data_IF_836593193064
#
_entry.id   IF_836593193064
#
_cell.length_a   1.000
_cell.length_b   1.000
_cell.length_c   1.000
_cell.angle_alpha   90.00
_cell.angle_beta   90.00
_cell.angle_gamma   90.00
#
_symmetry.space_group_name_H-M   'P 1'
#
loop_
_entity.id
_entity.type
_entity.pdbx_description
1 polymer ?
#
# COMPACT_ATOMS: atom_id res chain seq x y z
N UNK A 1 0.98 3.16 -6.36
CA UNK A 1 2.12 2.20 -6.07
C UNK A 1 1.45 1.32 -5.47
N UNK A 2 1.20 1.27 -4.70
CA UNK A 2 0.37 0.37 -3.55
C UNK A 2 -0.27 -0.94 -3.94
N UNK A 3 -1.40 -1.36 -4.78
CA UNK A 3 -2.05 -2.55 -5.16
C UNK A 3 -0.88 -3.32 -6.39
N UNK A 4 -0.55 -4.44 -5.60
CA UNK A 4 -0.20 -5.91 -6.13
C UNK A 4 -1.18 -6.26 -7.19
N UNK A 5 -1.00 -6.76 -8.03
CA UNK A 5 -1.44 -7.20 -9.38
C UNK A 5 -1.50 -8.43 -9.45
N UNK A 6 -2.69 -9.76 -9.36
CA UNK A 6 -2.68 -10.75 -9.63
C UNK A 6 -2.13 -10.93 -11.61
N UNK A 7 -1.25 -11.82 -11.73
CA UNK A 7 -0.87 -11.99 -13.11
C UNK A 7 0.01 -13.73 -13.17
N UNK A 8 -0.09 -13.93 -14.46
CA UNK A 8 -0.43 -15.46 -14.40
C UNK A 8 1.16 -15.44 -15.22
N UNK A 9 2.12 -16.48 -15.01
CA UNK A 9 3.68 -16.49 -14.84
C UNK A 9 3.46 -17.45 -16.24
N UNK A 10 3.39 -16.84 -17.57
CA UNK A 10 3.93 -17.69 -18.63
C UNK A 10 5.25 -17.88 -19.37
N UNK A 11 6.69 -17.65 -18.36
CA UNK A 11 7.88 -17.58 -18.87
C UNK A 11 8.60 -17.83 -17.67
N UNK A 12 9.34 -18.29 -16.96
CA UNK A 12 10.19 -18.35 -16.32
C UNK A 12 12.16 -18.33 -16.99
N UNK A 13 13.06 -17.46 -16.38
CA UNK A 13 14.07 -17.33 -17.24
C UNK A 13 15.19 -17.30 -15.63
N UNK A 14 16.16 -17.92 -15.91
CA UNK A 14 17.25 -17.87 -14.85
C UNK A 14 16.98 -18.90 -13.84
N UNK A 15 18.29 -19.31 -12.92
CA UNK A 15 18.60 -20.49 -12.17
C UNK A 15 18.27 -19.92 -10.55
N UNK A 16 18.81 -18.49 -10.86
CA UNK A 16 19.88 -17.81 -9.33
C UNK A 16 18.48 -17.35 -8.59
N UNK A 17 18.54 -17.99 -7.60
CA UNK A 17 17.23 -17.48 -6.69
C UNK A 17 17.31 -15.92 -6.52
N UNK A 18 18.55 -15.04 -6.45
CA UNK A 18 18.19 -13.38 -6.61
C UNK A 18 18.11 -13.03 -7.94
N UNK A 19 17.98 -13.39 -9.12
CA UNK A 19 17.81 -13.13 -9.96
C UNK A 19 17.12 -13.57 -11.07
N UNK A 20 15.90 -15.05 -10.29
CA UNK A 20 15.05 -15.44 -10.91
C UNK A 20 13.91 -14.20 -11.40
N UNK A 21 13.74 -14.17 -13.01
CA UNK A 21 12.74 -13.70 -13.44
C UNK A 21 11.77 -14.19 -14.43
N UNK A 22 10.50 -14.10 -14.33
CA UNK A 22 9.30 -14.41 -15.04
C UNK A 22 8.80 -13.26 -16.04
N UNK A 23 8.69 -14.11 -17.26
CA UNK A 23 6.88 -13.34 -18.09
C UNK A 23 5.87 -13.47 -17.13
N UNK A 24 5.35 -11.90 -17.03
CA UNK A 24 3.95 -12.48 -16.21
C UNK A 24 3.12 -11.91 -17.52
N UNK A 25 2.16 -12.17 -17.59
CA UNK A 25 0.92 -11.82 -18.27
C UNK A 25 -0.24 -11.22 -17.49
N UNK A 26 -1.02 -9.99 -18.01
CA UNK A 26 -1.14 -9.22 -16.55
C UNK A 26 -2.75 -8.66 -17.87
N UNK A 27 -3.41 -10.23 -18.05
CA UNK A 27 -4.72 -9.42 -18.96
C UNK A 27 -4.19 -9.53 -20.43
N UNK A 28 -3.11 -9.47 -20.92
CA UNK A 28 -2.73 -9.76 -22.06
C UNK A 28 -1.47 -8.31 -22.33
N UNK A 29 -0.96 -7.49 -21.14
CA UNK A 29 0.39 -6.64 -21.45
C UNK A 29 1.08 -7.74 -20.51
N UNK A 30 2.48 -8.14 -21.41
CA UNK A 30 3.20 -8.96 -20.79
C UNK A 30 4.26 -7.96 -19.99
N UNK A 31 4.86 -8.56 -18.73
CA UNK A 31 6.04 -7.69 -18.04
C UNK A 31 7.08 -8.65 -17.74
N UNK A 32 8.56 -8.41 -17.13
CA UNK A 32 9.32 -8.82 -16.70
C UNK A 32 9.28 -8.78 -15.01
N UNK A 33 9.09 -9.76 -14.41
CA UNK A 33 8.91 -9.59 -12.88
C UNK A 33 9.82 -10.46 -12.27
N UNK A 34 10.44 -9.84 -11.28
CA UNK A 34 11.76 -10.67 -10.48
C UNK A 34 10.03 -11.75 -9.69
N UNK A 35 11.11 -12.69 -9.49
CA UNK A 35 10.62 -14.05 -8.43
C UNK A 35 11.72 -13.99 -7.46
N UNK A 36 12.32 -13.29 -7.43
CA UNK A 36 12.91 -13.34 -5.93
C UNK A 36 12.30 -13.50 -4.46
N UNK A 37 11.51 -12.79 -4.14
CA UNK A 37 10.59 -12.83 -2.83
C UNK A 37 9.33 -14.33 -3.55
N UNK A 38 9.07 -14.56 -4.44
CA UNK A 38 8.78 -16.02 -4.58
C UNK A 38 9.27 -17.10 -5.38
N UNK A 39 10.25 -17.49 -4.75
CA UNK A 39 11.52 -18.40 -5.11
C UNK A 39 10.41 -20.12 -5.50
N UNK A 40 8.88 -19.58 -5.16
CA UNK A 40 8.66 -21.46 -5.36
C UNK A 40 7.75 -21.42 -6.40
N UNK A 41 7.41 -20.07 -7.07
CA UNK A 41 6.70 -19.65 -8.45
C UNK A 41 7.08 -20.38 -9.85
N UNK A 42 5.86 -21.43 -9.86
CA UNK A 42 6.16 -21.99 -11.16
C UNK A 42 5.57 -21.69 -12.31
N UNK A 43 5.86 -22.41 -13.83
CA UNK A 43 4.85 -21.80 -14.91
C UNK A 43 3.64 -22.51 -14.72
N UNK A 44 2.60 -21.16 -15.08
CA UNK A 44 1.43 -21.41 -15.05
C UNK A 44 0.71 -20.67 -13.77
N UNK A 45 1.54 -20.65 -12.85
CA UNK A 45 1.13 -20.06 -11.31
C UNK A 45 0.87 -18.58 -11.68
N UNK A 46 -0.36 -18.06 -10.99
CA UNK A 46 -0.53 -17.13 -10.26
C UNK A 46 0.23 -16.01 -9.44
N UNK A 47 0.63 -15.00 -9.64
CA UNK A 47 1.55 -14.28 -8.41
C UNK A 47 1.38 -13.33 -8.42
N UNK A 48 1.30 -12.59 -6.94
CA UNK A 48 0.70 -11.50 -7.00
C UNK A 48 1.86 -9.87 -7.15
N UNK A 49 1.98 -9.39 -8.17
CA UNK A 49 3.33 -8.56 -8.42
C UNK A 49 3.05 -6.88 -8.04
N UNK A 50 3.93 -6.36 -7.12
CA UNK A 50 4.18 -5.02 -6.58
C UNK A 50 5.19 -4.34 -7.21
N UNK A 51 5.26 -3.10 -7.87
CA UNK A 51 6.58 -2.67 -8.40
C UNK A 51 7.83 -3.76 -9.01
N UNK A 52 7.36 -4.20 -9.82
CA UNK A 52 8.40 -5.10 -10.70
C UNK A 52 8.41 -6.67 -9.62
N UNK A 53 8.16 -6.49 -8.85
CA UNK A 53 8.74 -8.03 -7.85
C UNK A 53 7.34 -8.66 -7.62
N UNK A 54 7.38 -10.15 -7.69
CA UNK A 54 6.48 -11.28 -7.40
C UNK A 54 6.16 -11.48 -5.83
N UNK A 55 5.42 -10.87 -4.97
CA UNK A 55 5.60 -10.92 -3.63
C UNK A 55 4.92 -11.96 -3.02
N UNK A 56 4.31 -12.99 -3.59
CA UNK A 56 3.46 -14.11 -3.49
C UNK A 56 2.70 -14.72 -4.49
N UNK A 57 3.11 -16.47 -4.56
CA UNK A 57 2.19 -17.18 -5.09
C UNK A 57 0.49 -16.94 -4.98
N UNK A 58 -0.79 -17.04 -5.84
CA UNK A 58 -1.53 -17.37 -4.94
C UNK A 58 -2.11 -18.12 -5.58
N UNK A 59 -3.00 -18.75 -4.10
CA UNK A 59 -3.52 -20.66 -3.90
C UNK A 59 -4.90 -20.16 -5.07
N UNK A 60 -4.89 -20.96 -6.13
CA UNK A 60 -6.07 -21.24 -6.89
C UNK A 60 -6.88 -22.31 -5.82
N UNK A 61 -6.59 -22.73 -5.06
CA UNK A 61 -7.54 -23.58 -4.61
C UNK A 61 -8.45 -22.97 -3.27
N UNK A 62 -7.62 -21.80 -2.83
CA UNK A 62 -8.03 -21.49 -1.51
C UNK A 62 -9.14 -21.20 -1.39
N UNK A 63 -9.72 -20.52 -2.75
CA UNK A 63 -11.04 -19.99 -2.76
C UNK A 63 -12.45 -20.92 -2.45
N UNK A 64 -12.04 -21.86 -2.19
CA UNK A 64 -13.36 -22.78 -1.21
C UNK A 64 -13.68 -23.01 0.03
N UNK A 65 -13.72 -22.09 0.69
CA UNK A 65 -13.97 -21.51 2.67
C UNK A 65 -15.31 -20.97 2.17
N UNK A 66 -16.16 -22.09 2.72
CA UNK A 66 -17.68 -21.27 3.07
C UNK A 66 -17.40 -19.98 3.46
N UNK A 67 -18.68 -19.50 2.62
CA UNK A 67 -18.63 -18.07 3.21
C UNK A 67 -20.33 -19.04 4.00
N UNK A 68 -19.47 -18.54 5.18
CA UNK A 68 -21.04 -19.11 6.16
C UNK A 68 -21.89 -17.87 6.19
N UNK A 69 -22.71 -17.92 5.43
CA UNK A 69 -23.91 -17.82 5.62
C UNK A 69 -25.05 -18.81 6.38
N UNK A 70 -25.60 -18.26 7.32
CA UNK A 70 -26.43 -19.92 7.75
C UNK A 70 -27.44 -19.75 6.32
N UNK A 71 -27.89 -20.75 5.55
CA UNK A 71 -29.01 -20.91 4.62
C UNK A 71 -29.85 -21.07 5.70
N UNK A 72 -30.98 -20.08 5.62
CA UNK A 72 -32.32 -20.15 5.88
C UNK A 72 -33.08 -20.09 4.88
N UNK A 73 -33.95 -21.11 5.66
CA UNK A 73 -34.90 -21.53 4.30
C UNK A 73 -34.54 -22.18 3.05
N UNK A 74 -34.89 -23.46 3.13
CA UNK A 74 -35.72 -24.36 1.78
C UNK A 74 -36.48 -24.21 1.33
N UNK A 75 -36.40 -23.82 -0.06
CA UNK A 75 -37.50 -24.51 -0.93
C UNK A 75 -36.94 -24.42 -2.55
N UNK A 76 -36.83 -25.69 -2.82
CA UNK A 76 -36.10 -26.12 -4.40
C UNK A 76 -36.96 -25.44 -5.57
N UNK A 77 -36.40 -24.97 -6.12
CA UNK A 77 -37.02 -24.91 -7.79
C UNK A 77 -35.69 -25.01 -8.99
N UNK A 78 -35.91 -26.24 -9.46
CA UNK A 78 -34.85 -26.34 -10.51
C UNK A 78 -35.40 -25.43 -11.56
N UNK A 79 -34.00 -24.72 -12.20
CA UNK A 79 -34.35 -24.70 -13.44
C UNK A 79 -32.52 -24.78 -14.59
N UNK A 80 -32.93 -25.19 -15.62
CA UNK A 80 -32.04 -25.46 -16.49
C UNK A 80 -31.10 -24.46 -16.96
N UNK A 81 -29.48 -24.71 -17.20
CA UNK A 81 -28.86 -24.04 -17.68
C UNK A 81 -28.86 -23.79 -18.95
N UNK A 82 -28.71 -22.43 -19.58
CA UNK A 82 -28.44 -22.36 -21.35
C UNK A 82 -27.12 -21.62 -21.19
N UNK A 83 -25.90 -22.64 -22.14
CA UNK A 83 -24.84 -22.22 -22.07
C UNK A 83 -24.73 -20.88 -22.87
N UNK A 84 -24.36 -19.62 -22.39
CA UNK A 84 -23.92 -18.44 -23.80
C UNK A 84 -22.56 -18.58 -23.21
N UNK A 85 -21.42 -18.84 -24.32
CA UNK A 85 -20.00 -18.33 -25.03
C UNK A 85 -19.68 -17.04 -23.68
N UNK A 86 -18.87 -16.71 -22.66
CA UNK A 86 -18.46 -15.69 -22.01
C UNK A 86 -16.77 -15.99 -22.59
N UNK A 87 -16.74 -14.78 -23.20
CA UNK A 87 -15.06 -14.13 -23.79
C UNK A 87 -14.28 -14.55 -22.19
N UNK A 88 -13.27 -14.98 -22.42
CA UNK A 88 -12.10 -15.36 -21.69
C UNK A 88 -11.73 -13.64 -20.82
N UNK A 89 -12.86 -13.58 -19.40
CA UNK A 89 -12.88 -12.84 -18.14
C UNK A 89 -11.95 -12.90 -17.49
N UNK A 90 -11.33 -12.64 -16.57
CA UNK A 90 -10.43 -13.33 -15.56
C UNK A 90 -11.88 -14.07 -14.16
N UNK A 91 -10.77 -15.33 -14.30
CA UNK A 91 -11.67 -16.08 -13.48
C UNK A 91 -11.24 -15.63 -11.64
N UNK A 92 -12.36 -15.39 -10.64
CA UNK A 92 -11.20 -15.18 -9.56
C UNK A 92 -11.62 -13.40 -9.14
N UNK A 93 -12.17 -12.34 -10.11
CA UNK A 93 -12.16 -10.94 -9.87
C UNK A 93 -13.42 -11.06 -9.80
N UNK A 94 -14.25 -11.99 -10.53
CA UNK A 94 -15.75 -11.52 -10.64
C UNK A 94 -16.68 -12.02 -9.33
N UNK A 95 -16.26 -13.09 -8.77
CA UNK A 95 -17.23 -13.80 -7.86
C UNK A 95 -16.69 -12.76 -6.75
N UNK A 96 -15.79 -12.06 -6.23
CA UNK A 96 -15.85 -11.44 -4.66
C UNK A 96 -16.17 -9.85 -5.55
N UNK A 97 -16.38 -9.75 -7.07
CA UNK A 97 -17.55 -8.45 -7.00
C UNK A 97 -19.08 -8.65 -7.12
N UNK A 98 -19.36 -10.09 -6.57
CA UNK A 98 -20.65 -10.20 -6.58
C UNK A 98 -21.97 -9.69 -6.15
N UNK A 99 -22.27 -8.38 -6.52
CA UNK A 99 -23.56 -7.53 -6.27
C UNK A 99 -24.46 -8.30 -5.28
N UNK A 100 -24.73 -9.11 -5.49
CA UNK A 100 -25.58 -10.18 -4.47
C UNK A 100 -25.53 -10.51 -2.74
N UNK A 101 -24.01 -11.07 -3.24
CA UNK A 101 -23.25 -11.21 -2.13
C UNK A 101 -22.84 -10.15 -1.19
N UNK A 102 -22.30 -8.84 -1.99
CA UNK A 102 -22.25 -7.71 -1.25
C UNK A 102 -23.90 -7.56 -0.45
N UNK A 103 -24.48 -7.24 -0.99
CA UNK A 103 -25.89 -6.84 -0.47
C UNK A 103 -25.91 -8.34 0.94
N UNK A 104 -25.72 -9.12 0.49
CA UNK A 104 -25.95 -9.85 1.89
C UNK A 104 -25.13 -9.65 3.00
N UNK A 105 -23.99 -9.38 2.54
CA UNK A 105 -22.96 -9.44 3.64
C UNK A 105 -22.97 -7.52 4.27
N UNK A 106 -23.08 -6.63 3.48
CA UNK A 106 -23.92 -5.76 3.95
C UNK A 106 -24.99 -5.92 4.97
N UNK A 107 -26.25 -6.28 4.85
CA UNK A 107 -27.30 -7.05 5.23
C UNK A 107 -27.42 -7.64 6.63
N UNK A 108 -26.05 -8.62 6.76
CA UNK A 108 -24.87 -9.10 7.85
C UNK A 108 -24.61 -8.06 8.50
N UNK A 109 -23.89 -6.93 8.40
CA UNK A 109 -23.39 -6.44 8.93
C UNK A 109 -24.07 -5.18 9.92
N UNK A 110 -25.08 -5.23 8.99
CA UNK A 110 -26.45 -4.20 9.58
C UNK A 110 -27.13 -5.16 10.51
N UNK A 111 -27.15 -6.36 10.65
CA UNK A 111 -27.97 -7.47 11.88
C UNK A 111 -27.01 -7.64 12.91
N UNK A 112 -25.55 -7.36 12.65
CA UNK A 112 -24.56 -7.81 14.00
C UNK A 112 -24.42 -6.55 14.54
N UNK A 113 -24.47 -5.38 13.76
CA UNK A 113 -24.26 -3.87 14.82
C UNK A 113 -25.22 -3.56 15.50
N UNK A 114 -25.32 -3.60 16.84
CA UNK A 114 -26.13 -3.30 17.70
C UNK A 114 -25.92 -1.57 18.65
N UNK A 115 -24.31 -1.22 18.16
CA UNK A 115 -23.78 0.47 18.95
C UNK A 115 -22.90 0.78 17.88
N UNK A 116 -23.11 2.12 18.30
CA UNK A 116 -22.00 2.76 16.87
C UNK A 116 -20.85 2.19 17.52
N UNK A 117 -19.76 1.95 15.76
CA UNK A 117 -18.47 1.69 16.15
C UNK A 117 -18.01 2.74 15.01
N UNK A 118 -16.59 3.23 15.10
CA UNK A 118 -15.62 3.49 14.43
C UNK A 118 -14.85 2.33 13.91
N UNK A 119 -14.21 2.30 12.65
CA UNK A 119 -13.56 1.34 12.49
C UNK A 119 -12.81 1.82 10.95
N UNK A 120 -11.59 1.65 11.24
CA UNK A 120 -10.44 2.32 10.12
C UNK A 120 -9.80 1.04 9.43
N UNK A 121 -9.48 1.71 8.21
CA UNK A 121 -8.89 0.76 7.06
C UNK A 121 -7.34 1.45 7.22
N UNK A 122 -6.14 0.80 7.32
CA UNK A 122 -5.23 1.46 6.93
C UNK A 122 -4.40 1.33 5.47
N UNK A 123 -4.75 0.81 4.57
CA UNK A 123 -4.63 0.80 3.62
C UNK A 123 -5.25 2.01 2.00
N UNK A 124 -4.74 2.67 0.99
CA UNK A 124 -5.21 3.76 0.20
C UNK A 124 -6.09 2.66 -0.66
N UNK A 125 -5.57 1.66 -1.33
CA UNK A 125 -6.60 0.61 -1.78
C UNK A 125 -7.71 0.16 -0.97
N UNK A 126 -7.85 -0.07 -0.14
CA UNK A 126 -8.58 -0.55 0.47
C UNK A 126 -9.49 1.31 0.66
N UNK A 127 -9.32 2.13 1.42
CA UNK A 127 -9.99 3.03 0.89
C UNK A 127 -10.79 3.43 -0.48
N UNK A 128 -10.07 3.78 -1.69
CA UNK A 128 -10.33 3.47 -2.21
C UNK A 128 -11.38 2.46 -3.11
N UNK A 129 -11.04 1.42 -2.49
CA UNK A 129 -12.14 0.56 -2.76
C UNK A 129 -13.90 0.61 -2.16
N UNK A 130 -13.46 0.91 -1.32
CA UNK A 130 -14.60 1.33 -0.34
C UNK A 130 -15.51 2.78 -0.79
N UNK A 131 -14.50 3.77 -1.04
CA UNK A 131 -15.36 5.27 -2.00
C UNK A 131 -16.09 5.11 -3.46
N UNK A 132 -14.79 3.91 -3.96
CA UNK A 132 -15.39 3.64 -5.98
C UNK A 132 -16.44 2.78 -5.67
N UNK A 133 -16.61 1.70 -4.61
CA UNK A 133 -17.75 0.98 -4.49
C UNK A 133 -19.25 1.53 -4.09
N UNK A 134 -18.73 2.70 -2.60
CA UNK A 134 -19.72 2.81 -2.26
C UNK A 134 -20.27 2.63 -0.65
N UNK A 135 -19.23 1.44 -0.52
CA UNK A 135 -19.53 0.54 0.25
C UNK A 135 -19.94 0.90 1.79
N UNK A 136 -19.59 2.45 2.28
CA UNK A 136 -19.91 3.00 3.11
C UNK A 136 -21.22 3.47 3.32
N UNK A 137 -21.79 3.42 2.20
CA UNK A 137 -22.89 4.16 1.82
C UNK A 137 -24.09 3.18 2.14
N UNK A 138 -23.50 1.65 2.38
CA UNK A 138 -24.55 0.54 2.04
C UNK A 138 -24.44 -0.08 3.82
N UNK A 139 -23.24 0.35 4.25
CA UNK A 139 -23.62 0.36 5.51
C UNK A 139 -24.34 0.66 6.98
N UNK A 140 -24.79 0.42 7.77
CA UNK A 140 -25.99 1.15 8.89
C UNK A 140 -25.29 2.39 9.40
N UNK A 141 -25.52 3.50 9.67
CA UNK A 141 -24.87 4.85 10.13
C UNK A 141 -24.68 4.48 11.15
N UNK A 142 -24.36 3.50 12.30
CA UNK A 142 -24.03 2.94 13.58
C UNK A 142 -22.56 2.66 12.88
N UNK A 143 -21.98 2.57 11.81
CA UNK A 143 -20.92 1.98 11.37
C UNK A 143 -20.25 3.32 10.75
N UNK A 144 -19.27 3.74 11.34
CA UNK A 144 -18.30 4.70 11.02
C UNK A 144 -16.84 4.60 10.24
N UNK A 145 -17.11 4.68 9.08
CA UNK A 145 -15.58 3.69 8.30
C UNK A 145 -14.48 5.81 8.55
N UNK A 146 -13.25 5.66 8.77
CA UNK A 146 -11.81 6.24 8.81
C UNK A 146 -11.20 5.93 7.92
N UNK A 147 -10.65 6.88 7.47
CA UNK A 147 -8.87 6.28 6.81
C UNK A 147 -7.40 6.69 7.24
N UNK A 148 -6.96 5.50 7.34
CA UNK A 148 -5.56 5.85 8.11
C UNK A 148 -4.52 6.23 6.83
N UNK A 149 -3.37 6.32 8.09
CA UNK A 149 -2.13 6.84 6.95
C UNK A 149 -1.76 5.24 6.27
N UNK A 150 -2.95 4.97 5.17
CA UNK A 150 -2.37 3.59 4.46
C UNK A 150 -1.89 4.60 2.75
N UNK A 151 -1.27 5.36 2.66
CA UNK A 151 -0.78 5.55 1.48
C UNK A 151 0.72 6.25 1.84
N UNK A 152 1.67 5.55 1.25
CA UNK A 152 3.17 5.67 1.96
C UNK A 152 3.38 7.36 0.93
N UNK A 153 3.10 7.58 -0.40
CA UNK A 153 3.14 8.70 -0.91
C UNK A 153 2.46 9.69 -0.35
N UNK A 154 1.48 9.76 0.58
CA UNK A 154 0.65 10.81 1.64
C UNK A 154 1.21 10.70 2.57
N UNK A 155 2.28 10.23 3.10
CA UNK A 155 2.91 10.39 4.59
C UNK A 155 4.54 10.48 4.30
N UNK A 156 4.77 10.67 3.01
CA UNK A 156 6.28 11.19 3.05
C UNK A 156 6.25 12.50 3.13
N UNK A 157 7.30 12.80 3.93
CA UNK A 157 7.37 14.31 4.57
C UNK A 157 8.01 15.05 3.39
N UNK A 158 7.43 16.58 3.36
CA UNK A 158 7.51 17.38 2.47
C UNK A 158 9.27 17.76 2.20
N UNK A 159 9.84 17.48 3.46
CA UNK A 159 11.41 17.59 3.64
C UNK A 159 11.94 16.68 3.02
N UNK A 160 11.48 15.44 2.84
CA UNK A 160 12.16 14.64 2.13
C UNK A 160 12.13 14.81 0.40
N UNK A 161 10.70 15.24 0.31
CA UNK A 161 10.55 15.70 -1.33
C UNK A 161 11.59 16.91 -1.81
N UNK A 162 11.64 17.80 -0.79
CA UNK A 162 12.59 18.97 -1.26
C UNK A 162 14.26 18.39 -1.17
N UNK A 163 14.14 17.43 -0.55
CA UNK A 163 15.88 16.69 -0.33
C UNK A 163 16.00 16.01 -1.61
N UNK A 164 14.54 15.50 -2.38
CA UNK A 164 14.80 14.97 -3.66
C UNK A 164 14.96 15.77 -4.57
N UNK A 165 14.10 17.18 -4.35
CA UNK A 165 14.10 18.35 -5.32
C UNK A 165 15.71 18.59 -5.52
N UNK A 166 16.51 18.85 -3.97
CA UNK A 166 18.12 19.42 -3.95
C UNK A 166 18.81 18.27 -4.99
N UNK A 167 18.25 16.94 -4.84
CA UNK A 167 19.19 15.96 -5.43
C UNK A 167 19.21 16.53 -7.20
N UNK A 168 18.18 16.36 -7.92
CA UNK A 168 17.93 17.23 -9.14
C UNK A 168 18.57 18.11 -9.76
N UNK A 169 18.18 19.35 -8.89
CA UNK A 169 18.65 20.74 -9.28
C UNK A 169 20.35 20.79 -9.24
N UNK A 170 20.93 20.49 -7.54
CA UNK A 170 21.70 21.12 -6.87
C UNK A 170 22.84 20.07 -7.28
N UNK A 171 22.71 18.92 -6.46
CA UNK A 171 23.52 17.97 -7.23
C UNK A 171 23.47 17.29 -8.74
N UNK A 172 22.54 17.64 -9.90
CA UNK A 172 22.81 17.08 -10.68
C UNK A 172 22.69 15.67 -11.21
N UNK A 173 21.77 15.36 -10.20
CA UNK A 173 21.73 13.59 -10.35
C UNK A 173 20.55 13.27 -11.08
N UNK A 174 20.40 12.41 -11.72
CA UNK A 174 19.41 11.72 -12.49
C UNK A 174 18.27 10.86 -11.32
N UNK A 175 17.18 11.60 -11.12
CA UNK A 175 16.55 11.36 -9.80
C UNK A 175 15.47 10.32 -10.54
N UNK A 176 15.12 9.23 -9.83
CA UNK A 176 13.96 8.36 -10.47
C UNK A 176 13.06 8.24 -9.00
N UNK A 177 11.62 8.10 -9.47
CA UNK A 177 10.81 8.03 -9.09
C UNK A 177 9.63 7.58 -9.28
N UNK A 178 8.87 7.47 -8.65
CA UNK A 178 7.53 6.97 -9.06
C UNK A 178 6.45 7.46 -9.56
N UNK A 179 5.56 7.77 -10.88
CA UNK A 179 4.81 8.75 -11.25
C UNK A 179 3.94 9.33 -10.29
N UNK A 180 3.25 9.63 -9.46
CA UNK A 180 2.58 9.73 -8.54
C UNK A 180 3.10 10.70 -7.54
N UNK A 181 4.12 10.11 -7.38
CA UNK A 181 4.96 10.96 -6.29
C UNK A 181 5.58 12.80 -6.95
N UNK A 182 5.72 12.76 -8.70
CA UNK A 182 6.23 13.93 -9.60
C UNK A 182 5.49 14.86 -8.68
N UNK A 183 3.79 14.83 -7.85
CA UNK A 183 3.24 16.00 -7.87
C UNK A 183 2.96 16.60 -6.81
N UNK A 184 3.56 15.67 -5.87
CA UNK A 184 3.48 15.65 -4.42
C UNK A 184 4.01 16.71 -3.74
N UNK A 185 3.65 17.86 -3.21
CA UNK A 185 4.58 19.49 -3.08
C UNK A 185 5.43 19.07 -1.67
N UNK A 186 6.47 19.55 -2.00
CA UNK A 186 7.35 19.23 -0.84
C UNK A 186 7.33 21.19 -0.77
N UNK A 187 7.92 21.50 0.95
CA UNK A 187 8.00 23.09 1.26
C UNK A 187 8.18 24.07 0.01
N UNK A 188 9.27 24.20 -0.78
CA UNK A 188 9.15 24.91 -1.78
C UNK A 188 8.67 24.55 -2.82
N UNK A 189 9.22 23.42 -3.92
CA UNK A 189 8.18 23.17 -5.41
C UNK A 189 8.06 21.37 -5.23
N UNK A 190 7.42 20.95 -6.18
CA UNK A 190 7.33 19.83 -6.24
C UNK A 190 8.09 18.80 -7.45
N UNK A 191 8.56 17.53 -7.24
CA UNK A 191 9.72 16.98 -8.70
C UNK A 191 9.00 17.38 -9.90
N UNK A 192 7.83 17.80 -10.27
CA UNK A 192 7.46 17.74 -11.64
C UNK A 192 8.14 19.50 -11.95
N UNK A 193 8.09 20.12 -11.15
CA UNK A 193 8.68 21.70 -11.23
C UNK A 193 9.99 21.57 -11.39
N UNK A 194 10.73 20.71 -10.35
CA UNK A 194 12.09 20.51 -10.73
C UNK A 194 12.64 19.58 -11.91
N UNK A 195 11.87 19.24 -12.41
CA UNK A 195 11.83 18.37 -13.80
C UNK A 195 12.09 19.94 -15.19
N UNK A 196 10.82 20.52 -14.77
CA UNK A 196 10.45 22.14 -15.34
C UNK A 196 11.71 23.03 -15.59
N UNK A 197 12.54 22.59 -14.30
CA UNK A 197 13.21 23.97 -13.74
C UNK A 197 14.97 23.47 -14.68
N UNK A 198 14.89 22.10 -15.16
CA UNK A 198 16.30 21.47 -15.72
C UNK A 198 16.18 20.22 -14.82
N UNK A 199 15.91 20.12 -14.21
CA UNK A 199 16.51 18.56 -12.85
C UNK A 199 16.12 17.37 -14.10
N UNK A 200 16.84 16.28 -13.95
CA UNK A 200 17.06 15.18 -14.45
C UNK A 200 15.97 14.04 -13.81
N UNK A 201 14.80 14.15 -13.82
CA UNK A 201 13.92 13.80 -13.08
C UNK A 201 13.24 12.39 -14.31
N UNK A 202 13.03 11.51 -13.82
CA UNK A 202 12.93 10.42 -14.56
C UNK A 202 11.72 9.07 -13.82
N UNK A 203 10.59 8.76 -14.31
CA UNK A 203 9.42 8.03 -14.05
C UNK A 203 9.95 6.83 -14.06
N UNK A 204 9.68 5.98 -13.30
CA UNK A 204 10.14 4.29 -13.31
C UNK A 204 9.35 4.02 -12.48
N UNK A 205 8.91 2.41 -13.08
CA UNK A 205 8.04 1.53 -12.33
C UNK A 205 8.15 0.86 -11.08
N UNK A 206 9.69 0.47 -11.76
CA UNK A 206 10.79 -0.27 -10.29
C UNK A 206 11.55 0.08 -10.03
N UNK A 207 12.03 -0.29 -8.53
CA UNK A 207 13.53 0.43 -8.39
C UNK A 207 14.66 -0.16 -9.35
N UNK A 208 14.43 -1.73 -9.53
CA UNK A 208 15.45 -1.92 -10.80
C UNK A 208 15.81 -1.43 -11.97
N UNK A 209 14.92 -0.71 -12.88
CA UNK A 209 15.06 0.16 -13.85
C UNK A 209 15.82 1.28 -13.37
N UNK A 210 15.81 1.99 -11.91
CA UNK A 210 16.92 2.92 -11.62
C UNK A 210 18.23 1.89 -11.48
N UNK A 211 18.69 0.93 -10.84
CA UNK A 211 19.80 0.58 -11.45
C UNK A 211 20.05 -0.21 -13.29
N UNK A 212 19.33 0.22 -13.91
CA UNK A 212 19.54 -0.08 -15.22
C UNK A 212 19.31 1.27 -15.96
N UNK A 213 19.59 2.71 -15.11
CA UNK A 213 19.48 3.52 -15.95
C UNK A 213 20.82 4.19 -15.05
N UNK A 214 21.33 3.94 -13.98
CA UNK A 214 22.73 3.96 -13.52
C UNK A 214 23.77 3.13 -14.50
N UNK A 215 23.43 1.99 -14.58
CA UNK A 215 24.36 1.47 -15.52
C UNK A 215 24.25 2.08 -17.08
N UNK A 216 23.52 2.63 -17.39
CA UNK A 216 23.58 3.33 -18.95
C UNK A 216 24.08 4.70 -19.01
N UNK A 217 24.18 5.18 -17.63
CA UNK A 217 24.36 6.56 -17.13
C UNK A 217 25.83 6.41 -16.20
N UNK A 218 27.31 5.89 -16.95
CA UNK A 218 28.46 5.77 -15.45
C UNK A 218 28.55 7.23 -15.43
N UNK A 219 28.73 7.83 -16.00
CA UNK A 219 29.51 9.54 -15.48
C UNK A 219 28.46 10.67 -14.71
N UNK A 220 27.24 9.87 -14.10
CA UNK A 220 26.42 10.64 -13.74
C UNK A 220 25.72 9.81 -12.56
N UNK A 221 25.64 10.29 -11.58
CA UNK A 221 25.13 9.85 -10.08
C UNK A 221 23.38 9.36 -10.55
N UNK A 222 22.89 8.46 -10.29
CA UNK A 222 21.43 7.77 -10.11
C UNK A 222 20.74 7.70 -8.84
N UNK A 223 20.03 8.74 -8.49
CA UNK A 223 19.47 8.38 -7.20
C UNK A 223 18.13 7.96 -7.60
N UNK A 224 17.52 6.84 -6.76
CA UNK A 224 15.96 6.81 -6.42
C UNK A 224 15.80 6.34 -5.63
N UNK A 225 14.46 7.49 -5.61
CA UNK A 225 13.47 8.44 -4.19
C UNK A 225 12.66 7.06 -3.87
N UNK A 226 13.16 6.16 -2.79
CA UNK A 226 12.62 4.99 -2.72
C UNK A 226 11.76 4.97 -1.52
N UNK A 227 10.50 5.31 -1.88
CA UNK A 227 9.32 5.82 -1.09
C UNK A 227 8.71 4.57 -0.91
N UNK A 228 7.54 4.05 0.58
CA UNK A 228 6.88 3.04 0.73
C UNK A 228 6.54 2.15 1.86
N UNK A 229 5.36 1.44 1.72
CA UNK A 229 5.40 0.56 2.68
C UNK A 229 6.00 -0.86 2.93
N UNK A 230 6.19 -1.95 3.99
CA UNK A 230 6.57 -3.09 3.77
C UNK A 230 6.58 -3.82 2.42
N UNK A 231 5.49 -3.56 1.72
CA UNK A 231 5.24 -4.13 0.46
C UNK A 231 6.08 -3.81 -0.86
N UNK A 232 6.67 -2.69 -0.53
CA UNK A 232 7.30 -2.01 -1.24
C UNK A 232 9.24 -1.69 -0.76
N UNK A 233 9.15 -2.20 0.20
CA UNK A 233 10.88 -2.68 0.99
C UNK A 233 11.32 -3.51 0.00
N UNK A 234 11.09 -4.79 0.04
CA UNK A 234 11.75 -5.50 -0.62
C UNK A 234 12.46 -5.33 -2.27
N UNK A 235 11.85 -4.62 -3.18
CA UNK A 235 11.84 -4.22 -4.17
C UNK A 235 12.92 -3.19 -4.10
N UNK A 236 13.08 -2.13 -2.76
CA UNK A 236 13.99 -0.99 -2.89
C UNK A 236 15.34 -1.85 -2.36
N UNK A 237 15.14 -2.85 -1.57
CA UNK A 237 16.63 -3.32 -0.85
C UNK A 237 17.31 -4.33 -2.21
N UNK A 238 16.27 -4.96 -3.29
CA UNK A 238 16.52 -5.16 -4.32
C UNK A 238 17.29 -4.51 -5.24
N UNK A 239 17.02 -3.41 -5.08
CA UNK A 239 17.85 -2.40 -6.31
C UNK A 239 19.44 -2.32 -5.06
N UNK A 240 19.63 -2.36 -4.06
CA UNK A 240 20.49 -1.79 -3.49
C UNK A 240 21.70 -3.39 -3.96
N UNK A 241 20.69 -4.74 -3.57
CA UNK A 241 21.68 -5.41 -3.60
C UNK A 241 21.86 -5.83 -5.41
N UNK A 242 21.16 -6.09 -6.13
CA UNK A 242 21.77 -5.86 -7.42
C UNK A 242 22.89 -4.81 -7.60
N UNK A 243 22.70 -3.69 -7.49
CA UNK A 243 23.90 -2.62 -7.32
C UNK A 243 25.02 -2.75 -6.70
N UNK A 244 25.19 -3.33 -5.47
CA UNK A 244 26.51 -4.35 -4.96
C UNK A 244 26.11 -5.29 -5.97
N UNK A 245 25.96 -6.31 -6.31
CA UNK A 245 26.44 -7.29 -6.88
C UNK A 245 27.09 -7.13 -8.43
N UNK A 246 26.38 -5.51 -9.23
CA UNK A 246 26.94 -5.56 -10.19
C UNK A 246 27.98 -4.26 -10.47
N UNK A 247 28.62 -4.10 -9.40
CA UNK A 247 29.21 -3.00 -8.58
C UNK A 247 28.95 -1.73 -9.14
N UNK A 248 27.92 -1.13 -9.30
CA UNK A 248 27.23 -0.19 -9.69
C UNK A 248 27.22 1.04 -8.81
N UNK A 249 28.56 1.57 -8.41
CA UNK A 249 28.87 2.30 -7.98
C UNK A 249 28.60 3.41 -7.63
N UNK A 250 27.79 4.18 -9.20
CA UNK A 250 27.06 5.52 -9.42
C UNK A 250 25.72 5.56 -8.64
N UNK A 251 24.96 4.35 -8.45
CA UNK A 251 23.68 4.29 -7.69
C UNK A 251 23.44 4.48 -6.50
N UNK A 252 22.49 4.93 -6.00
CA UNK A 252 21.76 5.07 -4.39
C UNK A 252 20.42 5.40 -4.36
N UNK A 253 20.00 4.83 -2.74
CA UNK A 253 18.43 5.22 -2.81
C UNK A 253 18.64 6.36 -1.30
N UNK A 254 17.54 7.44 -1.79
CA UNK A 254 16.71 8.51 -1.02
C UNK A 254 15.70 7.76 -0.07
N UNK A 255 15.78 6.84 1.04
CA UNK A 255 14.88 6.37 1.92
C UNK A 255 14.15 6.80 2.29
N UNK A 256 12.60 6.84 2.28
CA UNK A 256 11.77 7.42 2.83
C UNK A 256 10.35 6.10 2.99
N UNK A 257 10.80 5.29 3.53
CA UNK A 257 9.93 3.67 3.63
C UNK A 257 9.07 3.99 5.39
N UNK A 258 8.24 3.42 5.39
CA UNK A 258 7.07 3.45 6.52
C UNK A 258 6.85 2.46 6.71
N UNK A 259 6.18 1.98 8.37
CA UNK A 259 6.13 0.87 8.19
C UNK A 259 4.27 1.11 9.40
N UNK A 260 3.27 0.12 9.10
CA UNK A 260 2.06 0.51 9.22
C UNK A 260 1.71 0.08 10.44
N UNK A 261 2.50 -0.93 11.32
CA UNK A 261 1.95 -1.27 12.94
C UNK A 261 2.20 -0.54 13.56
N UNK A 262 3.84 0.16 13.78
CA UNK A 262 4.05 1.19 13.97
C UNK A 262 3.26 2.78 14.17
N UNK A 263 2.31 3.29 12.98
CA UNK A 263 1.37 3.90 12.90
C UNK A 263 0.19 3.64 13.28
N UNK A 264 -0.72 2.69 13.12
CA UNK A 264 -1.60 1.92 14.48
C UNK A 264 -1.54 2.07 15.83
N UNK A 265 -0.06 1.67 16.21
CA UNK A 265 -0.17 1.95 17.82
C UNK A 265 -0.20 3.34 18.15
N UNK A 266 0.49 4.66 17.44
CA UNK A 266 0.29 6.17 17.65
C UNK A 266 -0.88 6.08 17.29
N UNK A 267 -1.59 6.22 16.37
CA UNK A 267 -3.10 6.33 16.04
C UNK A 267 -3.97 5.86 17.51
N UNK A 268 -3.75 4.59 18.28
CA UNK A 268 -4.34 4.06 19.32
C UNK A 268 -4.18 4.77 20.28
N UNK A 269 -3.12 5.55 20.98
CA UNK A 269 -2.30 5.67 21.75
C UNK A 269 -2.59 7.32 21.69
N UNK A 270 -2.86 7.88 20.85
CA UNK A 270 -3.21 9.05 20.60
C UNK A 270 -4.99 10.14 22.01
N UNK A 271 -4.61 10.86 22.23
CA UNK A 271 -5.45 11.23 23.76
C UNK A 271 -7.00 11.67 22.65
N UNK A 272 -7.05 12.04 20.96
CA UNK A 272 -7.95 12.24 20.24
C UNK A 272 -8.36 10.92 19.86
N UNK A 273 -8.17 9.64 19.90
CA UNK A 273 -8.29 8.83 19.56
C UNK A 273 -9.93 8.13 19.44
N UNK A 274 -10.32 7.98 18.23
CA UNK A 274 -11.61 7.21 18.11
C UNK A 274 -12.06 6.01 17.65
N UNK A 275 -11.15 5.36 17.08
CA UNK A 275 -10.60 3.75 16.27
C UNK A 275 -10.99 3.13 17.36
N UNK A 276 -11.98 2.14 16.86
CA UNK A 276 -12.83 1.01 17.62
C UNK A 276 -11.40 -0.38 17.08
N UNK A 277 -11.68 -0.25 16.04
CA UNK A 277 -10.98 -1.29 14.98
C UNK A 277 -9.79 -1.34 13.94
N UNK A 278 -9.44 -2.03 13.46
CA UNK A 278 -9.09 -1.90 12.20
C UNK A 278 -9.00 -3.32 10.79
N UNK A 279 -9.24 -2.60 9.76
CA UNK A 279 -8.87 -3.59 8.62
C UNK A 279 -7.32 -3.12 8.20
N UNK A 280 -6.81 -4.60 8.29
CA UNK A 280 -5.60 -4.50 8.36
C UNK A 280 -5.06 -4.35 6.88
N UNK A 281 -3.82 -3.78 6.38
CA UNK A 281 -3.41 -4.11 4.83
C UNK A 281 -3.17 -5.17 4.01
N UNK A 282 -3.96 -5.91 3.36
CA UNK A 282 -3.63 -7.40 2.73
C UNK A 282 -2.39 -7.59 2.27
N UNK A 283 -2.21 -7.06 1.51
CA UNK A 283 -0.26 -6.60 1.32
C UNK A 283 1.15 -6.64 1.92
N UNK A 284 0.42 -5.93 2.72
CA UNK A 284 1.74 -5.74 3.67
C UNK A 284 1.39 -6.72 4.90
N UNK A 285 0.80 -7.79 4.79
CA UNK A 285 0.43 -8.63 5.79
C UNK A 285 0.87 -9.86 4.96
N UNK A 286 0.95 -9.82 3.16
CA UNK A 286 1.71 -10.69 2.87
C UNK A 286 3.43 -10.86 2.75
N UNK A 287 3.97 -9.71 3.08
CA UNK A 287 4.89 -9.78 3.33
C UNK A 287 5.33 -9.96 4.74
N UNK A 288 4.88 -9.25 5.65
CA UNK A 288 5.43 -9.14 7.03
C UNK A 288 4.62 -10.25 7.96
N UNK A 289 3.68 -11.09 7.45
CA UNK A 289 2.50 -11.76 7.90
C UNK A 289 1.90 -10.99 9.23
N UNK A 290 1.24 -11.78 10.06
CA UNK A 290 0.54 -11.26 11.30
C UNK A 290 1.10 -10.77 12.79
N UNK A 291 2.37 -11.15 12.74
CA UNK A 291 2.37 -11.42 13.93
C UNK A 291 2.70 -10.34 14.82
N UNK A 292 3.02 -9.05 14.40
CA UNK A 292 2.87 -7.98 14.99
C UNK A 292 1.76 -7.18 15.26
N UNK A 293 0.57 -7.55 14.51
CA UNK A 293 -0.64 -7.20 15.11
C UNK A 293 -1.09 -7.87 16.32
N UNK A 294 -0.48 -9.01 16.66
CA UNK A 294 -1.43 -9.82 17.79
C UNK A 294 -1.10 -9.08 19.43
N UNK A 295 -0.25 -8.09 19.27
CA UNK A 295 0.35 -7.91 20.19
C UNK A 295 -0.68 -6.16 20.27
N UNK A 296 -0.86 -5.45 19.31
CA UNK A 296 -1.71 -4.63 19.01
C UNK A 296 -2.84 -4.95 19.51
N UNK A 297 -3.45 -5.53 19.06
CA UNK A 297 -4.65 -6.15 19.15
C UNK A 297 -4.80 -6.06 20.87
N UNK A 298 -4.43 -6.79 21.48
CA UNK A 298 -4.59 -7.04 22.61
C UNK A 298 -3.88 -5.80 23.75
N UNK A 299 -3.21 -4.90 23.38
CA UNK A 299 -2.52 -4.07 24.21
C UNK A 299 -3.44 -2.96 24.38
N UNK A 300 -4.32 -2.82 23.05
CA UNK A 300 -5.40 -1.69 23.05
C UNK A 300 -6.78 -2.21 22.78
N UNK A 301 -6.80 -3.42 23.01
CA UNK A 301 -8.38 -3.85 22.86
C UNK A 301 -8.93 -3.49 21.43
N UNK A 302 -8.12 -3.65 20.53
CA UNK A 302 -8.99 -3.45 19.49
C UNK A 302 -8.46 -4.63 18.19
N UNK A 303 -9.68 -5.10 17.91
CA UNK A 303 -9.79 -6.23 16.86
C UNK A 303 -8.93 -5.67 15.34
N UNK A 304 -8.30 -6.50 14.49
CA UNK A 304 -7.89 -6.38 13.65
C UNK A 304 -7.93 -7.61 12.31
N UNK A 305 -8.35 -6.66 11.32
CA UNK A 305 -8.90 -8.33 10.55
C UNK A 305 -7.92 -7.34 9.24
N UNK A 306 -7.30 -8.99 8.69
CA UNK A 306 -6.68 -8.78 7.43
C UNK A 306 -7.34 -8.79 6.32
N UNK A 307 -7.84 -8.22 5.66
CA UNK A 307 -8.66 -7.87 4.65
C UNK A 307 -8.13 -7.88 3.21
N UNK A 308 -8.60 -8.51 1.93
CA UNK A 308 -8.34 -8.17 0.24
C UNK A 308 -8.78 -6.74 0.52
N UNK A 309 -8.92 -6.50 -0.89
CA UNK A 309 -9.19 -5.21 -1.97
C UNK A 309 -10.28 -5.13 -2.76
N UNK A 310 -11.36 -6.83 -2.80
CA UNK A 310 -12.43 -6.24 -3.46
C UNK A 310 -13.51 -6.35 -2.51
N UNK A 311 -14.68 -5.49 -2.93
CA UNK A 311 -16.12 -5.50 -2.51
C UNK A 311 -16.23 -6.34 -1.50
N UNK A 312 -16.44 -7.97 -1.67
CA UNK A 312 -16.50 -8.79 -0.99
C UNK A 312 -14.89 -8.94 0.40
N UNK A 313 -14.13 -8.98 0.09
CA UNK A 313 -13.61 -9.14 0.91
C UNK A 313 -13.59 -8.19 2.14
N UNK A 314 -14.23 -7.14 1.91
CA UNK A 314 -13.76 -5.51 2.63
C UNK A 314 -15.18 -5.66 3.75
N UNK A 315 -16.31 -6.18 3.08
CA UNK A 315 -17.04 -6.58 3.80
C UNK A 315 -17.02 -7.31 4.48
N UNK A 316 -16.70 -8.62 4.07
CA UNK A 316 -16.44 -9.99 5.38
C UNK A 316 -15.35 -9.12 6.69
N UNK A 317 -14.44 -8.01 6.30
CA UNK A 317 -13.46 -7.72 7.40
C UNK A 317 -14.51 -7.27 8.01
N UNK A 318 -15.20 -6.33 8.07
CA UNK A 318 -15.98 -5.46 8.67
C UNK A 318 -17.20 -6.14 9.17
N UNK A 319 -17.60 -7.24 8.82
CA UNK A 319 -18.43 -8.01 9.54
C UNK A 319 -17.99 -8.59 10.63
N UNK A 320 -16.27 -9.12 10.32
CA UNK A 320 -15.33 -10.00 11.38
C UNK A 320 -15.83 -8.69 12.38
N UNK A 321 -14.92 -7.76 12.05
CA UNK A 321 -14.68 -6.27 13.07
C UNK A 321 -16.04 -6.46 13.79
N UNK A 322 -16.81 -5.95 13.30
CA UNK A 322 -18.10 -5.63 14.18
C UNK A 322 -18.04 -6.90 14.76
N UNK A 323 -18.18 -8.11 14.68
CA UNK A 323 -18.36 -9.03 15.61
C UNK A 323 -17.67 -9.30 16.71
N UNK A 324 -16.54 -9.31 16.28
CA UNK A 324 -15.60 -9.21 17.38
C UNK A 324 -15.79 -7.65 18.55
N UNK A 325 -16.36 -6.36 17.99
CA UNK A 325 -16.94 -5.63 18.74
C UNK A 325 -18.16 -5.86 19.87
N UNK A 326 -18.71 -6.47 19.43
CA UNK A 326 -19.72 -6.56 19.42
C UNK A 326 -19.80 -7.92 20.60
N UNK A 327 -19.08 -8.69 20.92
CA UNK A 327 -18.81 -9.72 21.75
C UNK A 327 -17.51 -9.38 22.63
N UNK A 328 -17.10 -8.01 22.45
CA UNK A 328 -16.29 -7.65 23.40
C UNK A 328 -14.54 -8.47 23.08
N UNK A 329 -14.59 -8.98 21.93
CA UNK A 329 -13.30 -9.37 21.47
C UNK A 329 -11.94 -8.70 20.74
N UNK A 330 -10.96 -8.93 20.83
CA UNK A 330 -10.17 -8.27 20.27
C UNK A 330 -8.96 -9.07 19.92
N UNK A 331 -9.05 -9.77 18.87
CA UNK A 331 -7.91 -10.53 18.30
C UNK A 331 -7.70 -10.22 16.82
N UNK A 332 -6.49 -10.85 16.20
CA UNK A 332 -6.15 -11.14 14.87
C UNK A 332 -6.95 -11.83 14.12
N UNK A 333 -7.36 -11.26 12.94
CA UNK A 333 -8.24 -12.54 11.82
C UNK A 333 -8.14 -12.32 10.79
N UNK A 334 -7.77 -13.74 9.75
CA UNK A 334 -7.45 -13.68 8.50
C UNK A 334 -7.88 -14.05 7.30
N UNK A 335 -9.01 -12.97 6.89
CA UNK A 335 -9.99 -13.14 5.81
C UNK A 335 -9.31 -13.09 5.12
N UNK A 336 -7.91 -12.87 4.70
CA UNK A 336 -7.33 -12.63 3.18
C UNK A 336 -6.39 -13.76 3.35
N UNK A 337 -6.79 -15.04 3.67
CA UNK A 337 -5.94 -16.24 3.59
C UNK A 337 -5.74 -16.98 2.38
N UNK A 338 -5.96 -16.20 1.47
CA UNK A 338 -5.63 -16.62 -0.11
C UNK A 338 -4.18 -15.87 -0.74
N UNK A 339 -3.66 -15.01 0.13
CA UNK A 339 -2.77 -14.38 0.31
C UNK A 339 -1.50 -14.50 1.26
N UNK A 340 -2.35 -13.92 2.16
CA UNK A 340 -1.46 -13.84 3.52
C UNK A 340 -1.60 -15.30 4.18
N UNK A 341 0.16 -15.33 4.59
CA UNK A 341 0.50 -16.85 5.70
C UNK A 341 0.78 -15.69 6.53
N UNK A 342 0.45 -16.56 8.15
CA UNK A 342 0.60 -16.17 9.31
C UNK A 342 2.19 -15.63 8.95
N UNK A 343 3.24 -16.11 9.06
CA UNK A 343 4.81 -15.82 9.25
C UNK A 343 5.06 -14.86 7.96
N UNK A 344 4.19 -14.52 6.75
CA UNK A 344 4.50 -13.78 5.78
C UNK A 344 5.02 -14.47 4.93
N UNK A 345 6.05 -13.55 4.09
CA UNK A 345 6.72 -14.26 3.39
C UNK A 345 8.22 -13.85 3.14
N UNK A 346 8.44 -15.10 4.16
CA UNK A 346 10.07 -15.17 4.66
C UNK A 346 11.42 -14.65 3.94
N UNK A 347 11.10 -14.85 2.59
CA UNK A 347 12.28 -14.60 1.29
C UNK A 347 12.15 -13.20 1.18
N UNK A 348 11.13 -12.40 1.49
CA UNK A 348 10.91 -10.91 1.14
C UNK A 348 11.68 -10.36 2.46
N UNK A 349 11.36 -10.63 3.88
CA UNK A 349 11.65 -10.53 5.02
C UNK A 349 12.89 -10.51 5.17
N UNK A 350 13.87 -11.78 4.60
CA UNK A 350 14.98 -11.58 5.01
C UNK A 350 15.83 -10.39 4.18
N UNK A 351 15.19 -10.16 2.69
CA UNK A 351 16.26 -9.09 1.79
C UNK A 351 15.74 -7.67 2.09
N UNK A 352 14.59 -7.75 3.08
CA UNK A 352 14.53 -6.44 3.93
C UNK A 352 15.31 -6.39 4.77
N UNK A 353 15.62 -7.22 6.02
CA UNK A 353 16.39 -7.42 7.03
C UNK A 353 17.64 -7.16 6.50
N UNK A 354 18.46 -7.59 4.95
CA UNK A 354 19.80 -7.46 5.15
C UNK A 354 19.97 -6.10 4.60
N UNK A 355 19.39 -5.57 4.40
CA UNK A 355 19.50 -3.71 3.69
C UNK A 355 19.36 -3.13 4.54
N UNK A 356 18.32 -3.18 5.64
CA UNK A 356 17.59 -2.14 6.36
C UNK A 356 17.66 -2.65 7.70
N UNK A 357 17.78 -1.21 8.63
CA UNK A 357 17.35 -1.68 9.68
C UNK A 357 16.29 -0.33 10.73
N UNK A 358 15.56 -0.70 11.07
CA UNK A 358 14.28 -0.21 11.86
C UNK A 358 15.14 1.71 12.42
N UNK A 359 14.26 2.45 11.95
CA UNK A 359 14.67 3.77 12.28
C UNK A 359 13.63 4.63 13.05
N UNK A 360 13.51 5.87 13.43
CA UNK A 360 12.23 6.69 13.49
C UNK A 360 11.74 7.09 12.57
N UNK A 361 10.61 7.99 12.14
CA UNK A 361 10.54 8.32 10.61
C UNK A 361 9.44 9.78 10.67
N UNK A 362 9.59 10.22 10.69
CA UNK A 362 8.73 11.58 10.14
C UNK A 362 7.54 11.47 9.29
N UNK A 363 6.54 11.39 9.92
CA UNK A 363 4.75 11.16 8.79
C UNK A 363 4.17 12.21 8.68
N UNK A 364 4.19 12.82 7.57
CA UNK A 364 3.69 14.02 6.93
C UNK A 364 2.41 14.22 7.78
N UNK A 365 2.21 15.35 8.37
CA UNK A 365 0.66 15.97 8.94
C UNK A 365 0.42 14.93 10.55
N UNK A 366 1.29 14.04 10.66
CA UNK A 366 1.76 13.08 11.88
C UNK A 366 2.24 13.35 12.99
N UNK A 367 3.53 13.63 12.58
CA UNK A 367 4.80 14.03 13.07
C UNK A 367 5.79 12.94 13.14
N UNK A 368 6.94 12.61 14.13
CA UNK A 368 7.69 11.64 13.88
C UNK A 368 6.99 10.74 15.21
N UNK A 369 6.94 9.31 13.89
CA UNK A 369 6.45 8.07 14.56
C UNK A 369 7.66 7.46 15.23
N UNK A 370 8.01 6.78 16.28
CA UNK A 370 9.26 6.03 16.89
C UNK A 370 9.31 4.51 16.13
N UNK A 371 10.23 4.21 15.81
CA UNK A 371 10.56 2.90 14.99
C UNK A 371 9.47 2.40 13.88
N UNK A 372 9.53 3.91 13.26
CA UNK A 372 8.23 3.38 12.16
C UNK A 372 8.85 3.99 10.58
N UNK A 373 9.81 3.13 10.47
CA UNK A 373 10.62 3.70 9.16
C UNK A 373 12.04 2.63 9.16
N UNK A 374 12.39 2.18 8.06
CA UNK A 374 13.76 1.75 7.34
C UNK A 374 14.40 2.48 6.95
N UNK A 375 15.69 2.42 7.36
CA UNK A 375 16.99 3.34 6.96
C UNK A 375 18.18 1.99 6.30
N UNK A 376 18.77 2.64 5.78
CA UNK A 376 19.55 1.44 4.92
C UNK A 376 20.57 1.71 6.13
N UNK A 377 21.42 0.46 6.13
CA UNK A 377 22.31 -0.17 7.06
C UNK A 377 23.63 0.46 6.92
N UNK A 378 24.83 0.32 7.98
CA UNK A 378 26.06 0.78 7.48
C UNK A 378 26.73 -0.08 6.39
N UNK A 379 26.23 -1.23 6.24
CA UNK A 379 27.00 -2.29 5.74
C UNK A 379 26.85 -2.04 3.99
N UNK A 380 25.80 -1.23 3.60
CA UNK A 380 25.00 -0.56 2.55
C UNK A 380 25.20 0.72 2.33
N UNK A 381 26.15 1.30 3.38
CA UNK A 381 26.35 2.97 3.52
C UNK A 381 26.09 3.42 2.06
N UNK A 382 26.90 2.97 1.27
CA UNK A 382 27.48 3.76 0.15
C UNK A 382 26.51 3.30 -1.04
N UNK A 383 25.49 2.68 -0.52
CA UNK A 383 23.88 2.95 -1.66
C UNK A 383 22.84 3.99 -0.71
N UNK A 384 23.57 4.62 -0.12
CA UNK A 384 22.51 5.59 0.91
C UNK A 384 22.90 6.92 0.14
N UNK A 385 21.91 7.38 -0.28
CA UNK A 385 21.58 8.91 -0.73
C UNK A 385 22.10 10.37 0.36
N UNK A 386 21.42 10.06 1.30
CA UNK A 386 21.48 10.63 2.78
C UNK A 386 22.95 10.89 3.16
N UNK A 387 23.22 9.49 3.13
CA UNK A 387 24.98 9.82 3.44
C UNK A 387 26.15 10.21 1.96
N UNK A 388 25.66 9.66 1.02
CA UNK A 388 26.35 9.94 -0.08
C UNK A 388 26.53 12.08 -0.15
N UNK A 389 25.81 12.42 -0.22
CA UNK A 389 24.99 13.99 -0.42
C UNK A 389 25.26 14.55 0.75
N UNK A 390 25.74 15.59 0.87
CA UNK A 390 25.17 16.99 2.03
C UNK A 390 24.20 17.62 1.69
N UNK A 391 22.87 16.76 2.08
CA UNK A 391 21.39 17.53 2.04
C UNK A 391 21.34 18.37 3.50
N UNK A 392 20.36 19.21 2.78
CA UNK A 392 20.12 20.23 3.35
C UNK A 392 19.37 19.69 4.75
N UNK A 393 19.35 19.75 5.55
CA UNK A 393 18.58 19.25 7.28
C UNK A 393 17.09 19.83 7.30
N UNK A 394 16.50 18.73 8.04
CA UNK A 394 15.30 19.01 8.20
C UNK A 394 14.79 20.13 9.37
N UNK A 395 13.47 20.78 8.63
CA UNK A 395 12.74 22.30 9.00
C UNK A 395 11.47 21.87 9.76
N UNK A 396 11.00 20.57 9.24
CA UNK A 396 9.74 19.90 9.52
C UNK A 396 8.93 20.77 8.10
N UNK A 397 7.27 19.85 8.28
CA UNK A 397 6.69 20.12 6.68
C UNK A 397 5.91 21.97 7.44
N UNK A 398 5.88 22.35 6.25
CA UNK A 398 5.91 23.90 6.36
C UNK A 398 4.11 24.14 6.86
N UNK A 399 3.85 24.54 7.93
CA UNK A 399 2.26 25.10 8.56
C UNK A 399 1.37 25.70 7.08
N UNK A 400 0.31 24.84 6.58
CA UNK A 400 -0.52 25.28 5.60
C UNK A 400 -1.67 24.85 6.42
N UNK A 401 -3.00 25.74 5.06
CA UNK A 401 -4.19 24.91 5.46
C UNK A 401 -4.35 23.40 5.00
N UNK A 402 -4.02 22.82 4.86
CA UNK A 402 -4.40 21.75 4.62
C UNK A 402 -4.38 20.51 5.85
N UNK A 403 -5.74 19.72 6.28
CA UNK A 403 -6.21 19.29 7.27
C UNK A 403 -5.39 17.60 7.23
N UNK A 404 -4.46 17.35 6.21
CA UNK A 404 -4.51 15.72 5.98
C UNK A 404 -4.10 14.88 7.07
N UNK A 405 -3.39 15.67 8.08
CA UNK A 405 -2.95 14.74 9.06
C UNK A 405 -4.42 14.55 10.07
N UNK A 406 -5.37 15.00 10.14
CA UNK A 406 -6.68 15.07 10.76
C UNK A 406 -7.41 13.95 10.18
N UNK A 407 -7.04 13.91 9.10
CA UNK A 407 -8.17 12.56 8.33
C UNK A 407 -6.98 11.68 8.23
N UNK A 408 -6.12 11.39 7.95
CA UNK A 408 -4.95 10.17 7.50
C UNK A 408 -5.51 10.25 9.68
N UNK A 409 -5.21 10.40 10.19
CA UNK A 409 -5.34 9.95 12.16
C UNK A 409 -7.08 9.88 11.87
N UNK A 410 -7.92 9.46 11.00
CA UNK A 410 -9.27 9.67 11.07
C UNK A 410 -10.41 10.48 12.06
N UNK A 411 -9.52 11.65 12.45
CA UNK A 411 -10.49 12.56 13.28
C UNK A 411 -11.49 13.27 12.51
N UNK A 412 -10.87 13.51 10.94
CA UNK A 412 -12.26 14.52 10.20
C UNK A 412 -11.79 13.11 9.03
N UNK A 413 -13.09 13.89 8.21
CA UNK A 413 -13.25 13.10 6.40
C UNK A 413 -12.81 14.19 5.28
N UNK A 414 -12.44 14.10 4.45
CA UNK A 414 -11.93 14.58 3.12
C UNK A 414 -13.37 15.49 3.21
N UNK A 415 -14.53 15.25 3.35
CA UNK A 415 -15.76 16.42 3.20
C UNK A 415 -15.11 17.25 4.58
N UNK A 416 -14.85 17.28 5.30
CA UNK A 416 -14.96 18.35 6.16
C UNK A 416 -13.58 19.32 5.86
N UNK A 417 -13.05 19.09 5.24
CA UNK A 417 -11.78 19.99 4.64
C UNK A 417 -12.24 21.22 3.56
N UNK A 418 -12.29 22.69 4.46
CA UNK A 418 -12.98 23.74 3.88
C UNK A 418 -12.36 23.70 2.40
N UNK A 419 -11.03 23.53 2.38
CA UNK A 419 -10.59 23.71 1.34
C UNK A 419 -10.71 22.22 -0.17
N UNK A 420 -11.48 21.24 0.24
CA UNK A 420 -11.68 20.29 -0.36
C UNK A 420 -12.55 20.45 -1.69
N UNK A 421 -12.05 20.13 -3.04
CA UNK A 421 -13.10 20.49 -3.79
C UNK A 421 -13.25 21.90 -4.68
N UNK A 422 -12.19 23.11 -3.59
CA UNK A 422 -12.51 23.93 -4.26
C UNK A 422 -10.77 24.60 -4.40
N UNK A 423 -10.35 24.81 -3.51
CA UNK A 423 -8.79 25.48 -3.91
C UNK A 423 -8.14 24.50 -3.77
N UNK A 424 -8.41 23.27 -3.45
CA UNK A 424 -7.84 22.19 -3.03
C UNK A 424 -8.40 20.88 -3.97
N UNK A 425 -7.67 20.56 -5.58
CA UNK A 425 -8.28 20.01 -6.65
C UNK A 425 -7.04 19.25 -7.04
N UNK A 426 -7.02 17.85 -7.83
CA UNK A 426 -6.19 16.87 -8.32
C UNK A 426 -5.23 18.17 -9.44
N UNK A 427 -5.58 19.35 -10.03
CA UNK A 427 -5.25 20.09 -10.95
C UNK A 427 -4.06 20.84 -9.89
N UNK A 428 -4.73 21.49 -9.05
CA UNK A 428 -4.08 22.24 -8.22
C UNK A 428 -3.81 21.42 -6.45
N UNK A 429 -3.14 21.12 -6.24
CA UNK A 429 -2.93 19.81 -4.83
C UNK A 429 -2.71 21.26 -3.93
N UNK A 430 -3.30 21.09 -2.29
CA UNK A 430 -2.13 21.35 -1.32
C UNK A 430 -1.73 20.70 -0.66
N UNK A 431 -2.44 19.26 -0.74
CA UNK A 431 -1.65 18.22 -0.05
C UNK A 431 -1.72 17.08 -0.89
N UNK A 432 -0.73 16.11 -0.53
CA UNK A 432 -0.44 14.79 -1.13
C UNK A 432 -1.33 13.95 -0.97
N UNK A 433 -2.34 13.65 0.08
CA UNK A 433 -3.45 12.97 -0.57
C UNK A 433 -4.50 13.16 -1.50
N UNK A 434 -4.24 14.15 -2.22
CA UNK A 434 -5.41 15.02 -3.67
C UNK A 434 -4.33 14.02 -4.78
N UNK A 435 -2.73 14.03 -4.44
CA UNK A 435 -2.17 14.05 -5.47
C UNK A 435 -2.22 12.81 -5.65
N UNK A 436 -2.32 11.56 -4.59
CA UNK A 436 -1.84 10.30 -4.95
C UNK A 436 -2.63 9.47 -5.44
N UNK A 437 -2.66 8.38 -6.67
CA UNK A 437 -3.70 7.69 -6.41
C UNK A 437 -4.58 6.71 -6.00
N UNK A 438 -3.92 6.77 -4.37
CA UNK A 438 -4.53 6.16 -3.03
C UNK A 438 -4.76 6.92 -2.09
N UNK A 439 -4.80 8.31 -2.02
CA UNK A 439 -5.06 8.97 -0.95
C UNK A 439 -6.73 9.12 -1.10
N UNK A 440 -7.15 9.65 0.32
CA UNK A 440 -8.05 9.54 0.44
C UNK A 440 -9.14 10.98 0.00
N UNK A 441 -8.48 11.97 -0.06
CA UNK A 441 -8.84 13.50 -0.89
C UNK A 441 -9.47 12.90 -1.90
N UNK A 442 -8.04 12.32 -2.93
CA UNK A 442 -8.46 11.99 -4.51
C UNK A 442 -9.59 11.00 -4.53
N UNK A 443 -9.81 9.99 -3.85
CA UNK A 443 -10.67 8.74 -3.57
C UNK A 443 -12.07 9.40 -3.64
N UNK A 444 -12.60 10.69 -2.77
CA UNK A 444 -13.66 10.87 -2.39
C UNK A 444 -14.14 12.58 -3.34
N UNK A 445 -12.56 12.82 -4.40
CA UNK A 445 -12.84 14.01 -5.13
C UNK A 445 -13.65 13.41 -6.33
N UNK A 446 -12.61 12.28 -6.25
CA UNK A 446 -12.83 11.56 -7.57
C UNK A 446 -14.14 10.46 -8.09
N UNK A 447 -14.70 10.17 -6.73
CA UNK A 447 -16.31 9.43 -6.47
C UNK A 447 -17.22 10.16 -6.04
N UNK A 448 -16.93 11.39 -5.47
CA UNK A 448 -18.52 11.84 -4.37
C UNK A 448 -18.21 12.64 -4.64
N UNK A 449 -17.46 14.04 -4.92
CA UNK A 449 -17.72 15.51 -6.01
C UNK A 449 -18.74 15.17 -6.88
N UNK A 450 -20.12 15.62 -6.60
CA UNK A 450 -21.11 15.88 -7.25
C UNK A 450 -21.75 16.87 -6.71
#
# INVERSE_FOLDING_TARGET
>A
MCLAVPGKVIEIQGDDPLLRTARVSFAGVIKNVSLTCAPEAKLGDYVLVHVGVAISVVDQKGGGRNLFLPETDGRTRRTRAVARRRRHVMKYVDEYRDAALVRRLAEAVTRATTRPWTIMEICGGQTHAIVKFGLDDLLPKNITLVHGPGCPVCVTSAELIDQAVELALRHGAILCSFGDMLRVPGNTIDLLTAKARGGDVRIVYSPLDAVTIALENPAKQVVFFAVGFETTAPANAMSVLRAEREHVGNFSILTSHVLVPPAMRAILGAADNRVQGFLAAGHVCTIMGIGEYGPIAREFNAPIIITGFEPVDILEGILLCVKQLESGRAEVENAYSRAVKTEGNVHARKIVEQVFEIADRDWRGIGVIPQSGLAVKAAYANYDASRRFTLTKATGDAVGECISGEIMRGVKKPLHCPAFGTRCTPEHPLGAPMVSSEGACAAYYRYRAR
#
